data_IF_315481094292
#
_entry.id   IF_315481094292
#
_cell.length_a   1.000
_cell.length_b   1.000
_cell.length_c   1.000
_cell.angle_alpha   90.00
_cell.angle_beta   90.00
_cell.angle_gamma   90.00
#
_symmetry.space_group_name_H-M   'P 1'
#
loop_
_entity.id
_entity.type
_entity.pdbx_description
1 polymer ?
#
# COMPACT_ATOMS: atom_id res chain seq x y z
N UNK A 1 -59.65 8.09 -5.89
CA UNK A 1 -58.93 6.81 -5.23
C UNK A 1 -57.22 7.42 -5.95
N UNK A 2 -56.99 7.57 -7.61
CA UNK A 2 -56.11 7.20 -7.93
C UNK A 2 -54.98 8.29 -8.04
N UNK A 3 -54.90 9.00 -7.52
CA UNK A 3 -54.79 10.51 -7.32
C UNK A 3 -53.47 10.49 -5.43
N UNK A 4 -54.12 9.53 -4.65
CA UNK A 4 -53.37 9.91 -3.71
C UNK A 4 -52.33 8.77 -3.75
N UNK A 5 -52.07 7.84 -4.52
CA UNK A 5 -51.15 6.54 -4.60
C UNK A 5 -50.15 7.43 -5.09
N UNK A 6 -50.14 7.79 -6.13
CA UNK A 6 -49.41 8.91 -7.53
C UNK A 6 -47.99 9.29 -6.46
N UNK A 7 -48.45 10.73 -5.22
CA UNK A 7 -48.33 11.04 -4.89
C UNK A 7 -47.31 9.93 -3.50
N UNK A 8 -48.14 9.21 -2.68
CA UNK A 8 -47.34 8.10 -1.98
C UNK A 8 -46.59 7.88 -2.51
N UNK A 9 -46.23 7.01 -3.87
CA UNK A 9 -45.26 6.38 -4.81
C UNK A 9 -43.83 7.40 -4.92
N UNK A 10 -44.51 8.76 -5.62
CA UNK A 10 -43.38 9.95 -5.75
C UNK A 10 -42.21 10.27 -4.22
N UNK A 11 -43.20 9.87 -3.07
CA UNK A 11 -42.54 10.68 -1.66
C UNK A 11 -41.64 9.12 -1.25
N UNK A 12 -42.00 8.13 -1.43
CA UNK A 12 -41.36 6.75 -1.49
C UNK A 12 -40.23 6.57 -2.55
N UNK A 13 -40.30 6.71 -3.56
CA UNK A 13 -39.11 6.82 -4.82
C UNK A 13 -37.93 7.68 -4.55
N UNK A 14 -38.86 8.91 -3.64
CA UNK A 14 -37.46 10.54 -3.55
C UNK A 14 -36.38 9.84 -2.21
N UNK A 15 -37.07 8.89 -1.20
CA UNK A 15 -36.71 8.72 0.13
C UNK A 15 -35.62 7.18 -0.29
N UNK A 16 -36.00 6.47 -1.43
CA UNK A 16 -35.50 5.34 -1.94
C UNK A 16 -34.04 6.00 -2.94
N UNK A 17 -34.14 6.90 -3.80
CA UNK A 17 -33.25 7.38 -4.21
C UNK A 17 -32.26 8.27 -3.39
N UNK A 18 -32.60 8.98 -2.22
CA UNK A 18 -32.09 9.64 -1.58
C UNK A 18 -30.76 8.79 -0.55
N UNK A 19 -31.80 7.52 -0.38
CA UNK A 19 -30.82 7.11 0.47
C UNK A 19 -29.46 5.59 0.13
N UNK A 20 -30.04 5.33 -1.53
CA UNK A 20 -29.16 5.30 -2.65
C UNK A 20 -28.06 5.90 -2.66
N UNK A 21 -28.16 7.39 -2.98
CA UNK A 21 -27.51 8.33 -3.37
C UNK A 21 -26.65 8.86 -2.32
N UNK A 22 -26.24 8.40 -0.77
CA UNK A 22 -25.81 8.57 0.63
C UNK A 22 -25.08 7.55 0.45
N UNK A 23 -25.73 6.03 0.06
CA UNK A 23 -25.04 5.06 0.09
C UNK A 23 -23.49 4.72 -0.81
N UNK A 24 -23.81 5.22 -2.02
CA UNK A 24 -22.88 5.65 -3.16
C UNK A 24 -21.56 6.28 -2.60
N UNK A 25 -21.99 7.51 -2.47
CA UNK A 25 -21.31 8.71 -1.94
C UNK A 25 -20.43 7.70 -0.75
N UNK A 26 -20.68 7.62 0.52
CA UNK A 26 -20.17 6.83 1.53
C UNK A 26 -18.88 5.43 1.31
N UNK A 27 -19.28 4.78 -0.03
CA UNK A 27 -18.44 3.58 -0.55
C UNK A 27 -17.43 4.13 -1.19
N UNK A 28 -17.75 5.53 -1.85
CA UNK A 28 -16.54 5.81 -3.08
C UNK A 28 -15.48 6.43 -1.67
N UNK A 29 -16.05 6.92 -0.79
CA UNK A 29 -15.06 7.72 0.37
C UNK A 29 -13.75 6.51 0.89
N UNK A 30 -14.29 5.04 1.35
CA UNK A 30 -13.11 4.21 1.64
C UNK A 30 -12.43 3.87 -0.06
N UNK A 31 -12.74 4.12 -1.12
CA UNK A 31 -12.43 3.18 -1.97
C UNK A 31 -10.74 3.97 -2.64
N UNK A 32 -10.66 5.60 -2.33
CA UNK A 32 -9.49 6.25 -2.52
C UNK A 32 -8.97 7.20 -1.65
N UNK A 33 -8.70 6.59 -0.54
CA UNK A 33 -7.62 6.79 0.60
C UNK A 33 -6.46 6.08 1.08
N UNK A 34 -5.64 6.28 -0.12
CA UNK A 34 -4.19 5.68 0.25
C UNK A 34 -2.91 6.60 0.30
N UNK A 35 -3.29 7.28 2.06
CA UNK A 35 -1.91 7.63 2.69
C UNK A 35 -1.26 6.77 3.33
N UNK A 36 -1.05 5.33 3.06
CA UNK A 36 -0.66 4.70 3.53
C UNK A 36 1.16 4.61 3.27
N UNK A 37 1.64 5.74 3.07
CA UNK A 37 2.92 6.01 2.99
C UNK A 37 4.31 5.37 4.07
N UNK A 38 4.79 4.89 4.18
CA UNK A 38 5.47 4.09 5.09
C UNK A 38 6.91 4.99 5.39
N UNK A 39 6.72 5.17 6.93
CA UNK A 39 7.43 6.36 7.26
C UNK A 39 9.38 5.54 6.94
N UNK A 40 10.60 7.03 7.07
CA UNK A 40 11.70 6.44 6.65
C UNK A 40 11.85 5.73 7.78
N UNK A 41 11.96 5.78 9.00
CA UNK A 41 12.64 4.83 10.23
C UNK A 41 12.17 3.06 9.79
N UNK A 42 10.77 3.39 9.29
CA UNK A 42 10.25 1.70 9.11
C UNK A 42 11.09 1.21 8.24
N UNK A 43 11.21 1.86 6.59
CA UNK A 43 11.35 1.18 5.59
C UNK A 43 12.97 0.75 6.33
N UNK A 44 13.61 1.47 6.64
CA UNK A 44 14.89 1.46 7.21
C UNK A 44 15.05 0.50 8.21
N UNK A 45 14.49 0.14 9.33
CA UNK A 45 14.53 -0.75 10.33
C UNK A 45 13.73 -2.20 9.36
N UNK A 46 12.79 -2.50 8.71
CA UNK A 46 12.75 -3.64 8.11
C UNK A 46 13.85 -3.67 6.71
N UNK A 47 14.28 -2.86 6.04
CA UNK A 47 15.39 -3.35 4.83
C UNK A 47 16.22 -3.46 5.83
N UNK A 48 16.92 -3.23 7.00
CA UNK A 48 18.08 -3.35 7.41
C UNK A 48 18.46 -4.93 8.30
N UNK A 49 17.04 -5.15 8.24
CA UNK A 49 17.03 -6.57 9.27
C UNK A 49 17.07 -7.72 8.24
N UNK A 50 16.91 -7.62 7.09
CA UNK A 50 16.94 -8.05 6.03
C UNK A 50 18.18 -8.06 4.97
N UNK A 51 18.51 -7.08 5.57
CA UNK A 51 20.46 -7.14 5.19
C UNK A 51 21.47 -7.87 5.78
N UNK A 52 20.54 -7.64 7.18
CA UNK A 52 21.71 -8.24 8.06
C UNK A 52 21.84 -9.91 7.99
N UNK A 53 20.11 -10.44 7.78
CA UNK A 53 19.66 -11.99 7.45
C UNK A 53 20.66 -12.45 6.24
N UNK A 54 20.35 -11.53 5.22
CA UNK A 54 21.42 -11.96 4.02
C UNK A 54 22.56 -12.13 3.98
N UNK A 55 23.27 -10.88 4.63
CA UNK A 55 24.65 -11.28 4.70
C UNK A 55 25.28 -12.53 5.80
N UNK A 56 23.98 -12.75 6.86
CA UNK A 56 24.54 -13.70 7.47
C UNK A 56 24.38 -15.04 6.75
N UNK A 57 23.29 -15.00 5.78
CA UNK A 57 23.04 -16.65 4.99
C UNK A 57 24.00 -16.56 4.23
N UNK A 58 24.88 -15.56 3.34
CA UNK A 58 25.33 -16.05 2.15
C UNK A 58 26.93 -15.18 2.66
N UNK A 59 27.11 -14.91 4.18
CA UNK A 59 28.53 -14.79 4.58
C UNK A 59 29.46 -13.56 3.84
N UNK A 60 28.35 -12.87 3.53
CA UNK A 60 28.87 -11.72 2.53
C UNK A 60 27.87 -10.73 2.52
N UNK A 61 28.54 -9.10 2.36
CA UNK A 61 27.88 -8.39 2.01
C UNK A 61 28.31 -6.89 1.29
N UNK A 62 27.02 -6.52 0.11
CA UNK A 62 27.79 -5.19 -0.35
C UNK A 62 28.39 -4.11 0.06
N UNK A 63 29.15 -3.54 -0.69
CA UNK A 63 30.27 -2.55 -0.23
C UNK A 63 29.93 -1.05 0.03
N UNK A 64 28.57 -0.75 -0.07
CA UNK A 64 27.67 0.18 0.38
C UNK A 64 26.21 -0.45 1.22
N UNK A 65 26.79 0.72 2.09
CA UNK A 65 25.03 0.94 2.81
C UNK A 65 23.93 0.98 2.47
N UNK A 66 22.39 0.94 2.56
CA UNK A 66 21.58 1.17 1.90
C UNK A 66 20.68 1.72 2.96
N UNK A 67 20.57 2.83 2.71
CA UNK A 67 19.63 3.95 3.25
C UNK A 67 18.49 4.34 3.27
N UNK A 68 17.16 4.95 3.43
CA UNK A 68 16.26 5.08 2.72
C UNK A 68 16.30 6.78 3.28
N UNK A 69 15.66 8.11 2.74
CA UNK A 69 15.54 9.38 2.95
C UNK A 69 14.45 10.05 2.80
N UNK A 70 13.17 9.39 2.38
CA UNK A 70 11.89 9.72 2.27
C UNK A 70 11.15 8.17 2.00
N UNK A 71 10.11 8.94 2.28
CA UNK A 71 8.76 8.06 2.66
C UNK A 71 8.38 7.13 1.50
N UNK A 72 8.24 5.71 1.42
CA UNK A 72 7.80 5.14 0.39
C UNK A 72 6.37 4.37 0.11
N UNK A 73 6.06 4.45 -1.00
CA UNK A 73 4.58 3.32 -0.77
C UNK A 73 4.76 2.14 -0.39
N UNK A 74 3.85 1.43 0.15
CA UNK A 74 4.35 0.13 0.79
C UNK A 74 4.44 -1.05 -0.49
N UNK A 75 3.58 -0.62 -1.45
CA UNK A 75 3.95 -1.81 -2.52
C UNK A 75 5.39 -1.36 -3.39
N UNK A 76 6.30 -0.23 -3.07
CA UNK A 76 7.39 -0.22 -3.17
C UNK A 76 8.40 -0.98 -2.58
N UNK A 77 8.30 -0.95 -1.52
CA UNK A 77 8.97 -1.14 0.28
C UNK A 77 8.73 -2.77 -0.33
N UNK A 78 7.37 -3.25 0.05
CA UNK A 78 7.44 -4.96 -0.20
C UNK A 78 8.00 -5.15 -1.56
N UNK A 79 8.23 -4.74 -2.62
CA UNK A 79 8.96 -5.35 -3.78
C UNK A 79 10.20 -5.47 -3.31
N UNK A 80 11.01 -4.52 -2.83
CA UNK A 80 11.98 -4.24 -1.95
C UNK A 80 12.67 -5.65 -1.19
N UNK A 81 11.32 -6.04 -0.23
CA UNK A 81 11.89 -7.15 0.64
C UNK A 81 11.89 -8.32 -0.18
N UNK A 82 11.05 -9.02 -0.78
CA UNK A 82 10.56 -9.76 -1.76
C UNK A 82 12.00 -10.30 -2.57
N UNK A 83 11.91 -9.02 -3.38
CA UNK A 83 13.63 -9.39 -4.34
C UNK A 83 14.48 -10.02 -3.11
N UNK A 84 14.52 -8.49 -2.00
CA UNK A 84 16.05 -9.55 -1.06
C UNK A 84 15.90 -10.71 -0.78
N UNK A 85 14.88 -11.15 -0.45
CA UNK A 85 14.52 -12.65 0.63
C UNK A 85 14.79 -13.53 -0.87
N UNK A 86 14.36 -13.52 -1.97
CA UNK A 86 14.48 -14.17 -3.50
C UNK A 86 15.69 -14.18 -3.88
N UNK A 87 16.80 -12.87 -3.85
CA UNK A 87 18.21 -13.23 -4.38
C UNK A 87 19.13 -14.03 -4.05
N UNK A 88 19.52 -14.56 -4.64
CA UNK A 88 20.83 -15.63 -4.47
C UNK A 88 22.23 -15.44 -3.84
N UNK A 89 23.32 -15.94 -3.34
CA UNK A 89 24.24 -15.99 -2.75
C UNK A 89 25.31 -16.13 -4.07
N UNK A 90 26.34 -14.97 -4.28
CA UNK A 90 27.00 -14.45 -3.07
C UNK A 90 25.89 -13.14 -2.98
N UNK A 91 25.79 -11.97 -2.17
CA UNK A 91 25.22 -11.26 -1.46
C UNK A 91 26.32 -9.97 -2.17
N UNK A 92 26.39 -9.55 -3.28
CA UNK A 92 27.37 -8.64 -3.89
C UNK A 92 26.98 -7.26 -4.12
N UNK A 93 25.37 -7.26 -4.14
CA UNK A 93 24.64 -6.34 -4.62
C UNK A 93 22.77 -6.28 -3.91
N UNK A 94 22.97 -5.15 -3.75
CA UNK A 94 21.33 -5.11 -3.40
C UNK A 94 20.20 -5.28 -4.80
N UNK A 95 18.90 -5.75 -4.26
CA UNK A 95 18.17 -5.95 -5.77
C UNK A 95 17.83 -4.49 -6.00
N UNK A 96 17.69 -4.78 -7.77
CA UNK A 96 17.64 -3.48 -8.40
C UNK A 96 16.03 -2.51 -8.17
N UNK A 97 15.23 -3.32 -7.75
CA UNK A 97 14.06 -2.74 -6.74
C UNK A 97 14.39 -1.88 -5.27
N UNK A 98 15.31 -2.69 -4.62
CA UNK A 98 15.80 -1.31 -3.82
C UNK A 98 16.50 0.07 -4.05
N UNK A 99 17.54 -1.02 -5.05
CA UNK A 99 18.00 0.40 -5.62
C UNK A 99 17.45 1.64 -6.57
N UNK A 100 16.44 1.59 -6.72
CA UNK A 100 15.29 2.26 -7.79
C UNK A 100 14.62 3.02 -6.46
N UNK A 101 14.36 2.45 -5.53
CA UNK A 101 13.68 3.25 -4.31
C UNK A 101 14.85 3.89 -2.74
N UNK A 102 15.88 3.60 -3.27
CA UNK A 102 17.14 4.37 -2.44
C UNK A 102 17.31 5.71 -2.80
#
# INVERSE_FOLDING_TARGET
MKLIFKLVADKQLFQILWKTLIFIILFSINCCYDNNRIQEYDINRRIQVLIEAKAKECNNRPSYPLFFTKERSPSEVEKCEVDMILKTCPFNSYPWSCVRIF
#
